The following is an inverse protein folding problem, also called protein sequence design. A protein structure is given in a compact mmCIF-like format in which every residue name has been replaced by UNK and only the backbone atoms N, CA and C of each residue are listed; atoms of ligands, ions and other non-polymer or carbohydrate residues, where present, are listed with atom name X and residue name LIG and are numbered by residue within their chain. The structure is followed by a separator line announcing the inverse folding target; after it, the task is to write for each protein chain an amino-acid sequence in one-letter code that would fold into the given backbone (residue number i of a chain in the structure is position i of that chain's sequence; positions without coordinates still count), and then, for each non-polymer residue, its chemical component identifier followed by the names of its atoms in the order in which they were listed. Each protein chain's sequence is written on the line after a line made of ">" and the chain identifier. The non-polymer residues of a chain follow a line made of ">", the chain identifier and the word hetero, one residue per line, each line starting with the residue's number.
data_IF_981670237685
#
_entry.id   IF_981670237685
#
_cell.length_a   1.000
_cell.length_b   1.000
_cell.length_c   1.000
_cell.angle_alpha   90.00
_cell.angle_beta   90.00
_cell.angle_gamma   90.00
#
_symmetry.space_group_name_H-M   'P 1'
#
loop_
_entity.id
_entity.type
_entity.pdbx_description
1 polymer ?
#
# COMPACT_ATOMS: atom_id res chain seq x y z
N UNK A 1 -6.55 8.42 -33.40
CA UNK A 1 -5.70 7.31 -32.71
C UNK A 1 -5.74 7.39 -31.07
N UNK A 2 -6.58 6.65 -30.50
CA UNK A 2 -7.01 6.52 -28.93
C UNK A 2 -5.35 6.21 -28.43
N UNK A 3 -4.99 6.69 -27.40
CA UNK A 3 -3.60 6.03 -26.65
C UNK A 3 -3.77 4.92 -26.61
N UNK A 4 -4.71 4.04 -26.22
CA UNK A 4 -4.81 2.55 -26.26
C UNK A 4 -5.08 1.95 -27.81
N UNK A 5 -5.09 2.71 -28.88
CA UNK A 5 -4.85 2.02 -30.13
C UNK A 5 -3.22 0.70 -30.23
N UNK A 6 -4.21 -0.49 -29.12
CA UNK A 6 -2.54 -1.59 -29.39
C UNK A 6 -3.43 -2.40 -28.16
N UNK A 7 -4.13 -2.07 -26.82
CA UNK A 7 -4.54 -2.71 -26.14
C UNK A 7 -4.83 -3.91 -26.23
N UNK A 8 -4.27 -5.38 -25.53
CA UNK A 8 -4.66 -6.37 -26.32
C UNK A 8 -5.83 -6.84 -24.99
N UNK A 9 -6.99 -6.80 -25.62
CA UNK A 9 -8.19 -7.38 -24.46
C UNK A 9 -8.35 -8.95 -24.95
N UNK A 10 -7.63 -9.72 -25.94
CA UNK A 10 -7.62 -11.51 -25.94
C UNK A 10 -7.10 -11.80 -25.06
N UNK A 11 -6.52 -11.25 -23.54
CA UNK A 11 -6.52 -12.53 -22.39
C UNK A 11 -8.12 -11.93 -21.63
N UNK A 12 -8.82 -11.16 -22.16
CA UNK A 12 -10.59 -11.50 -21.65
C UNK A 12 -11.05 -12.50 -22.31
N UNK A 13 -11.64 -14.02 -22.04
CA UNK A 13 -11.83 -15.08 -22.96
C UNK A 13 -13.41 -14.85 -22.46
N UNK A 14 -13.79 -13.76 -23.02
CA UNK A 14 -15.89 -13.37 -22.81
C UNK A 14 -16.30 -14.26 -23.31
N UNK A 15 -15.84 -15.05 -24.33
CA UNK A 15 -16.13 -16.00 -25.38
C UNK A 15 -16.63 -17.07 -24.60
N UNK A 16 -15.78 -17.47 -23.55
CA UNK A 16 -15.34 -18.78 -22.95
C UNK A 16 -16.43 -18.80 -21.97
N UNK A 17 -17.69 -19.27 -21.66
CA UNK A 17 -18.30 -19.34 -20.36
C UNK A 17 -18.13 -19.89 -18.64
N UNK A 18 -16.40 -20.56 -19.07
CA UNK A 18 -16.47 -21.53 -17.49
C UNK A 18 -15.54 -20.02 -17.24
N UNK A 19 -15.01 -19.57 -17.87
CA UNK A 19 -13.78 -18.58 -17.36
C UNK A 19 -14.75 -17.27 -17.15
N UNK A 20 -15.75 -16.94 -17.81
CA UNK A 20 -16.82 -16.14 -17.63
C UNK A 20 -17.39 -16.27 -15.89
N UNK A 21 -17.66 -17.31 -15.73
CA UNK A 21 -18.21 -17.99 -14.81
C UNK A 21 -17.29 -17.65 -13.14
N UNK A 22 -15.86 -18.22 -13.57
CA UNK A 22 -14.61 -18.28 -12.70
C UNK A 22 -14.72 -16.66 -12.21
N UNK A 23 -14.43 -16.00 -13.10
CA UNK A 23 -14.45 -14.21 -13.41
C UNK A 23 -15.64 -13.79 -12.23
N UNK A 24 -16.54 -14.11 -12.54
CA UNK A 24 -17.78 -13.52 -12.02
C UNK A 24 -17.90 -13.89 -10.04
N UNK A 25 -17.55 -15.04 -10.01
CA UNK A 25 -16.83 -16.03 -8.80
C UNK A 25 -16.20 -15.02 -8.50
N UNK A 26 -14.72 -14.77 -8.94
CA UNK A 26 -13.86 -14.03 -8.53
C UNK A 26 -13.88 -12.56 -7.91
N UNK A 27 -15.17 -11.60 -8.73
CA UNK A 27 -15.40 -10.15 -8.19
C UNK A 27 -16.12 -10.34 -7.38
N UNK A 28 -16.68 -10.92 -6.61
CA UNK A 28 -17.34 -11.03 -5.25
C UNK A 28 -16.01 -11.08 -4.35
N UNK A 29 -15.41 -11.27 -4.23
CA UNK A 29 -14.30 -11.38 -3.18
C UNK A 29 -12.82 -9.85 -3.59
N UNK A 30 -13.51 -9.07 -5.13
CA UNK A 30 -12.77 -8.07 -5.32
C UNK A 30 -13.24 -6.91 -4.98
N UNK A 31 -15.34 -7.01 -5.25
CA UNK A 31 -15.88 -5.77 -4.82
C UNK A 31 -15.65 -5.18 -3.57
N UNK A 32 -15.84 -6.26 -2.52
CA UNK A 32 -15.49 -6.21 -1.00
C UNK A 32 -14.14 -5.02 -0.53
N UNK A 33 -13.05 -5.54 -1.56
CA UNK A 33 -11.62 -4.67 -1.22
C UNK A 33 -11.92 -3.32 -1.52
N UNK A 34 -12.59 -3.12 -3.05
CA UNK A 34 -12.39 -1.97 -3.75
C UNK A 34 -13.92 -1.22 -2.95
N UNK A 35 -14.52 -1.52 -1.95
CA UNK A 35 -15.03 -1.30 -0.95
C UNK A 35 -14.52 -0.31 -0.16
N UNK A 36 -13.30 -1.44 0.55
CA UNK A 36 -12.33 -0.87 1.31
C UNK A 36 -11.92 0.15 0.65
N UNK A 37 -10.98 -0.02 -0.43
CA UNK A 37 -10.33 1.31 -0.89
C UNK A 37 -11.46 2.54 -1.06
N UNK A 38 -12.27 2.82 -0.71
CA UNK A 38 -13.62 4.11 -1.26
C UNK A 38 -13.98 4.35 -2.52
N UNK A 39 -13.98 3.54 -2.89
CA UNK A 39 -13.87 3.23 -4.61
C UNK A 39 -15.83 3.28 -4.56
N UNK A 40 -16.29 4.43 -4.76
CA UNK A 40 -17.70 4.59 -4.51
C UNK A 40 -18.55 3.28 -6.18
N UNK A 41 -20.08 3.44 -6.07
CA UNK A 41 -20.40 2.90 -6.82
C UNK A 41 -20.42 2.94 -8.36
N UNK A 42 -20.05 4.50 -8.89
CA UNK A 42 -19.28 4.41 -10.33
C UNK A 42 -18.73 4.07 -10.69
N UNK A 43 -16.94 4.01 -9.55
CA UNK A 43 -16.07 3.48 -9.99
C UNK A 43 -16.08 2.31 -9.67
N UNK A 44 -16.63 1.21 -9.18
CA UNK A 44 -16.74 0.19 -9.15
C UNK A 44 -17.67 -0.29 -10.63
N UNK A 45 -18.48 0.04 -11.05
CA UNK A 45 -19.11 -0.12 -11.73
C UNK A 45 -18.30 0.03 -13.44
N UNK A 46 -17.40 0.77 -13.31
CA UNK A 46 -15.51 0.64 -14.38
C UNK A 46 -15.08 -0.23 -13.96
N UNK A 47 -14.56 -0.46 -12.77
CA UNK A 47 -13.26 -1.53 -12.59
C UNK A 47 -14.00 -2.73 -12.90
N UNK A 48 -15.90 -3.27 -12.57
CA UNK A 48 -16.12 -4.07 -13.08
C UNK A 48 -16.28 -4.53 -14.34
N UNK A 49 -16.23 -3.15 -15.40
CA UNK A 49 -16.39 -3.68 -16.80
C UNK A 49 -14.98 -3.80 -17.48
N UNK A 50 -13.70 -3.31 -17.09
CA UNK A 50 -12.68 -4.07 -17.08
C UNK A 50 -12.15 -5.38 -16.62
N UNK A 51 -12.65 -5.58 -15.17
CA UNK A 51 -12.16 -7.04 -15.13
C UNK A 51 -13.27 -7.82 -15.96
N UNK A 52 -14.00 -7.72 -15.81
CA UNK A 52 -15.01 -9.05 -16.52
C UNK A 52 -14.79 -8.77 -18.22
N UNK A 53 -14.64 -7.61 -18.73
CA UNK A 53 -14.45 -7.69 -20.41
C UNK A 53 -13.65 -6.77 -21.14
N UNK A 54 -12.65 -6.48 -20.12
CA UNK A 54 -11.07 -5.65 -20.69
C UNK A 54 -11.95 -4.05 -21.39
N UNK A 55 -12.52 -3.58 -21.28
CA UNK A 55 -13.43 -2.37 -21.15
C UNK A 55 -12.42 -1.30 -20.63
N UNK A 56 -12.00 -0.47 -21.31
CA UNK A 56 -11.22 0.38 -20.25
C UNK A 56 -12.16 1.56 -20.49
N UNK A 57 -11.97 2.68 -19.07
CA UNK A 57 -12.54 3.99 -18.80
C UNK A 57 -12.37 5.31 -20.11
N UNK A 58 -13.50 5.58 -19.91
CA UNK A 58 -13.10 6.67 -21.01
C UNK A 58 -12.45 7.91 -19.98
N UNK A 59 -11.48 7.77 -20.28
CA UNK A 59 -10.95 8.95 -18.79
C UNK A 59 -11.32 10.54 -19.61
N UNK A 60 -11.35 10.78 -20.97
CA UNK A 60 -11.55 12.26 -21.51
C UNK A 60 -12.70 12.67 -21.29
N UNK A 61 -13.64 11.52 -20.93
CA UNK A 61 -15.23 12.16 -20.68
C UNK A 61 -15.12 11.73 -18.72
N UNK A 62 -14.33 11.55 -18.27
CA UNK A 62 -14.11 10.63 -16.21
C UNK A 62 -13.03 12.42 -16.29
N UNK A 63 -12.53 13.36 -17.02
CA UNK A 63 -11.43 13.94 -16.44
C UNK A 63 -12.50 15.25 -15.51
N UNK A 64 -13.65 15.68 -15.83
CA UNK A 64 -14.92 16.15 -14.43
C UNK A 64 -14.36 16.14 -13.50
N UNK A 65 -14.96 14.00 -13.61
CA UNK A 65 -15.52 13.70 -12.25
C UNK A 65 -14.25 13.71 -10.96
N UNK A 66 -14.67 14.56 -9.78
CA UNK A 66 -14.07 14.81 -8.93
C UNK A 66 -12.44 14.71 -9.00
N UNK A 67 -12.38 15.86 -9.34
CA UNK A 67 -10.67 15.86 -10.04
C UNK A 67 -9.96 15.89 -9.23
N UNK A 68 -10.23 16.21 -7.68
CA UNK A 68 -9.35 15.88 -6.77
C UNK A 68 -9.85 15.12 -5.50
N UNK A 69 -10.47 13.65 -6.12
CA UNK A 69 -10.75 13.06 -5.28
C UNK A 69 -9.84 11.72 -5.37
N UNK A 70 -9.41 11.33 -4.19
CA UNK A 70 -9.18 9.71 -4.03
C UNK A 70 -9.98 8.03 -4.31
N UNK A 71 -11.41 8.61 -4.72
CA UNK A 71 -12.60 7.39 -4.88
C UNK A 71 -12.21 7.10 -6.42
N UNK A 72 -11.28 7.83 -7.13
CA UNK A 72 -11.61 7.91 -9.01
C UNK A 72 -11.57 6.57 -8.95
N UNK A 73 -12.20 6.03 -10.50
CA UNK A 73 -12.06 4.89 -10.94
C UNK A 73 -10.85 3.76 -10.93
N UNK A 74 -10.42 3.05 -12.32
CA UNK A 74 -9.32 2.55 -12.58
C UNK A 74 -7.94 3.06 -12.14
N UNK A 75 -7.27 2.82 -11.19
CA UNK A 75 -5.81 3.37 -11.06
C UNK A 75 -5.13 2.18 -11.58
N UNK A 76 -3.77 3.02 -11.69
CA UNK A 76 -2.72 2.23 -12.02
C UNK A 76 -2.19 0.60 -11.15
N UNK A 77 -2.80 0.51 -9.93
CA UNK A 77 -2.66 -0.52 -9.17
C UNK A 77 -3.91 -1.79 -9.65
N UNK A 78 -4.66 -1.36 -9.49
CA UNK A 78 -6.21 -1.87 -9.83
C UNK A 78 -5.98 -2.73 -11.64
N UNK A 79 -5.63 -1.71 -12.41
CA UNK A 79 -5.43 -2.07 -13.72
C UNK A 79 -4.53 -2.90 -13.97
N UNK A 80 -3.15 -3.10 -13.15
CA UNK A 80 -2.39 -3.77 -13.28
C UNK A 80 -3.12 -5.14 -12.69
N UNK A 81 -2.91 -5.16 -11.24
CA UNK A 81 -3.74 -6.32 -10.22
C UNK A 81 -5.38 -6.67 -11.02
N UNK A 82 -5.91 -6.69 -11.22
CA UNK A 82 -7.36 -7.02 -11.94
C UNK A 82 -7.31 -7.76 -13.81
N UNK A 83 -5.71 -7.30 -14.36
CA UNK A 83 -5.98 -8.25 -15.43
C UNK A 83 -5.37 -9.44 -15.37
N UNK A 84 -6.25 -9.97 -16.53
CA UNK A 84 -6.16 -11.29 -16.47
C UNK A 84 -4.90 -12.14 -16.54
N UNK A 85 -4.10 -12.02 -16.94
CA UNK A 85 -2.61 -12.26 -17.33
C UNK A 85 -1.98 -11.71 -15.79
N UNK A 86 -1.03 -12.46 -15.29
CA UNK A 86 -0.19 -12.09 -14.51
C UNK A 86 1.40 -12.54 -14.80
N UNK A 87 1.52 -12.60 -16.28
CA UNK A 87 2.94 -12.57 -16.70
C UNK A 87 3.50 -11.25 -16.85
N UNK A 88 4.61 -10.57 -16.18
CA UNK A 88 5.24 -9.15 -16.19
C UNK A 88 5.45 -8.95 -17.62
N UNK A 89 5.91 -9.41 -18.85
CA UNK A 89 5.85 -9.15 -20.00
C UNK A 89 4.87 -8.93 -20.37
N UNK A 90 3.55 -9.14 -20.19
CA UNK A 90 2.65 -8.36 -20.66
C UNK A 90 1.64 -7.37 -19.54
N UNK A 91 2.01 -7.20 -18.51
CA UNK A 91 2.07 -6.29 -17.66
C UNK A 91 2.93 -4.72 -17.82
N UNK A 92 4.32 -5.01 -18.10
CA UNK A 92 5.29 -4.27 -18.00
C UNK A 92 4.83 -3.29 -19.17
N UNK A 93 4.55 -3.63 -20.44
CA UNK A 93 4.55 -2.44 -21.53
C UNK A 93 2.36 -2.11 -21.31
N UNK A 94 1.85 -2.31 -20.62
CA UNK A 94 0.65 -1.79 -19.91
C UNK A 94 0.55 -0.93 -19.26
N UNK A 95 1.88 -1.23 -18.49
CA UNK A 95 2.18 -0.06 -17.08
C UNK A 95 2.72 1.60 -17.63
N UNK A 96 3.59 0.68 -18.88
CA UNK A 96 4.10 1.80 -19.44
C UNK A 96 2.94 3.17 -20.59
N UNK A 97 2.35 1.95 -20.95
CA UNK A 97 1.02 2.72 -21.88
C UNK A 97 0.20 3.57 -20.85
N UNK A 98 -0.60 3.02 -19.66
CA UNK A 98 -1.06 3.76 -18.52
C UNK A 98 -0.29 4.86 -18.62
N UNK A 99 1.17 4.97 -17.95
CA UNK A 99 1.54 6.07 -17.07
C UNK A 99 1.71 7.17 -17.90
N UNK A 100 2.13 6.75 -19.55
CA UNK A 100 2.47 7.57 -21.02
C UNK A 100 0.96 8.22 -21.41
N UNK A 101 -0.16 7.74 -20.72
CA UNK A 101 -1.29 7.81 -21.35
C UNK A 101 -2.45 9.48 -20.73
N UNK A 102 -1.85 10.62 -21.69
CA UNK A 102 -1.85 11.78 -21.94
C UNK A 102 -2.92 12.37 -21.05
N UNK A 103 -4.30 11.81 -21.73
CA UNK A 103 -6.14 11.97 -21.30
C UNK A 103 -5.64 11.07 -19.73
N UNK A 104 -5.20 10.47 -19.34
CA UNK A 104 -5.33 9.59 -17.75
C UNK A 104 -4.48 11.07 -16.69
N UNK A 105 -5.58 11.48 -15.80
CA UNK A 105 -5.14 12.40 -14.42
C UNK A 105 -3.57 12.35 -13.80
N UNK A 106 -3.12 12.71 -13.40
CA UNK A 106 -1.72 12.12 -12.48
C UNK A 106 -2.47 11.06 -11.31
N UNK A 107 -3.61 11.67 -11.34
CA UNK A 107 -4.08 11.06 -9.67
C UNK A 107 -4.43 9.71 -10.30
N UNK A 108 -5.04 9.26 -11.56
CA UNK A 108 -5.25 8.03 -11.37
C UNK A 108 -4.39 6.66 -12.11
N UNK A 109 -2.62 7.85 -11.91
CA UNK A 109 -1.72 6.98 -12.21
C UNK A 109 -0.97 7.04 -10.70
N UNK A 110 -1.12 7.94 -10.15
CA UNK A 110 -0.29 7.79 -9.13
C UNK A 110 -0.78 7.42 -7.51
N UNK A 111 -2.00 7.09 -7.47
CA UNK A 111 -3.22 6.91 -6.46
C UNK A 111 -2.62 5.09 -6.74
N UNK A 112 -2.15 4.23 -7.03
CA UNK A 112 -1.97 3.15 -6.98
C UNK A 112 -0.27 3.35 -6.22
N UNK A 113 0.51 3.79 -6.64
CA UNK A 113 1.26 3.43 -5.62
C UNK A 113 1.07 4.10 -3.91
N UNK A 114 0.25 5.22 -3.95
CA UNK A 114 -0.31 5.18 -2.32
C UNK A 114 -1.02 4.00 -2.34
N UNK A 115 -2.05 3.48 -2.51
CA UNK A 115 -2.76 2.16 -2.42
C UNK A 115 -1.68 1.03 -2.00
N UNK A 116 -0.69 0.86 -2.62
CA UNK A 116 -0.09 -0.17 -2.40
C UNK A 116 0.80 -0.21 -1.58
N UNK A 117 1.40 0.95 -1.24
CA UNK A 117 2.65 1.40 -0.31
C UNK A 117 2.41 1.62 1.10
N UNK A 118 1.47 2.41 1.01
CA UNK A 118 0.88 3.02 2.20
C UNK A 118 -0.06 2.20 3.09
N UNK A 119 -1.39 1.86 2.09
CA UNK A 119 -2.56 1.30 2.66
C UNK A 119 -2.53 -0.42 2.11
N UNK A 120 -2.69 -0.81 1.73
CA UNK A 120 -2.55 -2.29 1.40
C UNK A 120 -1.41 -2.69 1.78
N UNK A 121 -0.50 -2.47 1.26
CA UNK A 121 0.91 -3.08 1.96
C UNK A 121 2.05 -2.55 3.21
N UNK A 122 1.06 -1.85 3.86
CA UNK A 122 1.16 -1.59 5.01
C UNK A 122 0.26 -1.43 6.62
N UNK A 123 -0.70 -0.42 6.57
CA UNK A 123 -1.61 0.16 7.01
C UNK A 123 -2.26 -0.96 7.42
N UNK A 124 -3.12 -1.58 5.89
CA UNK A 124 -3.90 -2.37 6.42
C UNK A 124 -3.32 -3.62 6.95
N UNK A 125 -2.33 -3.87 6.90
CA UNK A 125 -1.31 -5.79 7.35
C UNK A 125 -1.48 -5.03 8.67
N UNK A 126 -0.82 -3.94 9.40
CA UNK A 126 -0.24 -3.58 10.41
C UNK A 126 -1.42 -3.66 11.60
N UNK A 127 -3.07 -3.26 10.85
CA UNK A 127 -3.94 -3.56 11.84
C UNK A 127 -4.76 -4.70 11.53
N UNK A 128 -4.34 -5.43 11.51
CA UNK A 128 -4.59 -6.99 11.04
C UNK A 128 -5.02 -7.45 9.85
N UNK A 129 -5.14 -6.86 9.23
CA UNK A 129 -5.41 -7.02 7.61
C UNK A 129 -7.40 -7.11 7.65
N UNK A 130 -7.68 -7.10 8.52
CA UNK A 130 -9.54 -6.97 8.18
C UNK A 130 -10.31 -6.14 8.70
N UNK A 131 -10.87 -5.44 8.14
CA UNK A 131 -12.17 -4.17 8.46
C UNK A 131 -13.64 -4.53 9.10
N UNK A 132 -14.18 -4.01 10.19
CA UNK A 132 -15.14 -4.31 10.55
C UNK A 132 -16.19 -3.57 9.40
N UNK A 133 -17.34 -3.56 9.19
CA UNK A 133 -18.49 -2.78 8.43
C UNK A 133 -19.96 -3.20 8.64
N UNK A 134 -20.93 -2.20 9.61
CA UNK A 134 -22.40 -2.81 9.66
C UNK A 134 -22.77 -3.49 8.41
N UNK A 135 -23.43 -4.30 8.63
CA UNK A 135 -24.26 -5.43 8.01
C UNK A 135 -24.78 -4.49 6.65
N UNK A 136 -25.74 -3.84 7.78
CA UNK A 136 -27.04 -2.71 7.25
C UNK A 136 -26.31 -1.78 5.81
N UNK A 137 -25.02 -1.53 5.86
CA UNK A 137 -24.15 -0.58 4.91
C UNK A 137 -23.76 -1.46 3.75
N UNK A 138 -23.41 -2.22 4.10
CA UNK A 138 -22.87 -3.46 2.84
C UNK A 138 -23.94 -3.90 2.30
N UNK A 139 -25.14 -4.10 2.77
CA UNK A 139 -26.16 -5.02 1.92
C UNK A 139 -26.84 -3.43 0.92
N UNK A 140 -26.59 -2.51 1.29
CA UNK A 140 -27.00 -1.20 0.26
C UNK A 140 -26.32 -1.33 -0.70
N UNK A 141 -24.49 -1.01 -0.52
CA UNK A 141 -23.65 -1.05 -1.03
C UNK A 141 -23.14 -1.94 -2.21
N UNK A 142 -23.38 -3.10 -1.95
CA UNK A 142 -22.34 -4.45 -2.31
C UNK A 142 -23.18 -5.48 -1.71
N UNK A 143 -24.22 -5.61 -2.12
CA UNK A 143 -25.25 -6.44 -1.55
C UNK A 143 -25.16 -8.09 -2.38
N UNK A 144 -24.33 -8.09 -3.64
CA UNK A 144 -24.00 -9.72 -4.46
C UNK A 144 -22.78 -9.97 -3.43
N UNK A 145 -21.55 -9.38 -3.21
CA UNK A 145 -20.65 -10.12 -2.46
C UNK A 145 -20.70 -10.48 -1.25
N UNK A 146 -22.09 -9.71 -0.52
CA UNK A 146 -22.37 -10.02 1.25
C UNK A 146 -22.20 -11.57 1.46
N UNK A 147 -22.65 -12.20 0.59
CA UNK A 147 -22.84 -13.97 1.05
C UNK A 147 -21.53 -14.65 1.36
N UNK A 148 -20.35 -13.84 0.94
CA UNK A 148 -18.69 -14.38 0.86
C UNK A 148 -18.02 -13.57 2.17
N UNK A 149 -18.91 -12.78 2.57
CA UNK A 149 -18.15 -11.92 3.73
C UNK A 149 -18.20 -13.05 5.04
N UNK A 150 -17.29 -12.87 6.35
CA UNK A 150 -17.71 -13.74 7.19
C UNK A 150 -18.79 -12.23 8.58
N UNK A 151 -18.98 -13.10 9.35
CA UNK A 151 -19.89 -12.69 10.43
C UNK A 151 -18.82 -11.59 11.26
N UNK A 152 -18.14 -10.66 11.82
CA UNK A 152 -17.74 -10.23 12.94
C UNK A 152 -18.30 -11.11 14.14
N UNK A 153 -17.37 -11.27 15.14
CA UNK A 153 -17.51 -11.73 16.76
C UNK A 153 -18.56 -10.73 17.12
N UNK A 154 -19.30 -11.23 18.37
CA UNK A 154 -19.68 -10.41 19.53
C UNK A 154 -18.33 -9.66 20.11
N UNK A 155 -18.82 -8.60 20.52
CA UNK A 155 -20.26 -7.43 20.64
C UNK A 155 -20.48 -6.65 19.13
N UNK A 156 -19.71 -7.36 18.09
CA UNK A 156 -19.84 -6.27 16.84
C UNK A 156 -21.31 -7.60 16.00
N UNK A 157 -21.69 -8.51 16.18
CA UNK A 157 -22.53 -9.02 15.37
C UNK A 157 -23.30 -8.82 14.58
N UNK A 158 -23.12 -7.20 14.75
CA UNK A 158 -23.98 -6.72 13.23
C UNK A 158 -23.22 -6.50 12.33
N UNK A 159 -22.15 -6.62 11.97
CA UNK A 159 -20.91 -6.18 11.26
C UNK A 159 -20.50 -7.46 10.40
N UNK A 160 -20.12 -7.33 9.51
CA UNK A 160 -19.38 -8.13 8.23
C UNK A 160 -17.50 -7.74 8.60
N UNK A 161 -17.05 -8.83 8.25
CA UNK A 161 -15.27 -8.75 8.07
C UNK A 161 -15.03 -8.95 6.61
N UNK A 162 -14.10 -7.82 6.19
CA UNK A 162 -14.15 -7.60 5.22
C UNK A 162 -12.05 -8.05 5.10
N UNK A 163 -11.49 -8.83 4.29
CA UNK A 163 -10.17 -8.75 4.22
C UNK A 163 -9.47 -8.18 3.07
N UNK A 164 -8.59 -7.86 3.45
CA UNK A 164 -7.71 -6.62 2.41
C UNK A 164 -6.71 -7.15 1.97
N UNK A 165 -6.95 -7.98 0.67
CA UNK A 165 -5.50 -8.45 0.37
C UNK A 165 -5.63 -8.47 -1.41
N UNK A 166 -4.37 -8.91 -1.47
CA UNK A 166 -4.68 -8.57 -3.13
C UNK A 166 -3.76 -10.27 -3.31
N UNK A 167 -3.94 -11.39 -3.10
CA UNK A 167 -3.86 -12.50 -3.01
C UNK A 167 -2.13 -12.43 -2.81
N UNK A 168 -1.87 -12.10 -2.06
CA UNK A 168 0.01 -12.15 -2.18
C UNK A 168 0.59 -11.85 -3.76
N UNK A 169 0.04 -11.07 -3.80
CA UNK A 169 0.47 -9.83 -5.67
C UNK A 169 0.92 -8.70 -4.81
N UNK A 170 1.40 -8.31 -3.53
CA UNK A 170 1.67 -7.09 -2.91
C UNK A 170 3.49 -6.92 -3.90
N UNK A 171 4.61 -7.85 -3.85
CA UNK A 171 5.81 -7.95 -3.95
C UNK A 171 5.68 -7.46 -5.70
N UNK A 172 4.98 -8.03 -6.34
CA UNK A 172 4.86 -8.10 -7.58
C UNK A 172 4.30 -6.46 -8.58
N UNK A 173 3.17 -6.65 -7.96
CA UNK A 173 2.79 -5.33 -7.97
C UNK A 173 3.46 -3.86 -7.87
N UNK A 174 4.29 -4.20 -6.76
CA UNK A 174 5.51 -3.01 -6.17
C UNK A 174 6.51 -2.99 -7.07
N UNK A 175 7.13 -4.64 -7.70
CA UNK A 175 8.12 -4.75 -8.74
C UNK A 175 8.07 -4.21 -10.13
N UNK A 176 6.18 -4.18 -10.48
CA UNK A 176 5.97 -3.73 -11.76
C UNK A 176 5.84 -2.17 -11.73
N UNK A 177 5.40 -1.75 -10.71
CA UNK A 177 4.69 0.50 -10.52
C UNK A 177 6.05 0.13 -9.98
N UNK A 178 7.23 0.08 -9.38
CA UNK A 178 7.96 1.04 -8.67
C UNK A 178 9.39 1.08 -10.09
N UNK A 179 9.45 2.12 -10.50
CA UNK A 179 10.77 2.34 -11.36
C UNK A 179 12.00 1.56 -10.52
N UNK A 180 12.87 1.02 -11.75
CA UNK A 180 14.07 0.49 -11.48
C UNK A 180 15.12 0.80 -10.56
N UNK A 181 15.43 1.97 -10.84
CA UNK A 181 16.12 3.10 -9.58
C UNK A 181 15.02 3.25 -8.32
N UNK A 182 15.75 2.87 -7.36
CA UNK A 182 14.86 2.61 -5.98
C UNK A 182 14.93 3.92 -5.24
N UNK A 183 16.03 4.91 -5.66
CA UNK A 183 16.34 6.38 -5.26
C UNK A 183 15.00 7.45 -6.05
N UNK A 184 14.55 6.55 -6.74
CA UNK A 184 13.52 7.73 -7.79
C UNK A 184 12.22 8.20 -6.79
N UNK A 185 12.34 9.40 -6.99
CA UNK A 185 11.63 9.66 -5.91
C UNK A 185 9.95 10.75 -6.81
N UNK A 186 10.58 10.99 -8.01
CA UNK A 186 9.55 11.64 -8.74
C UNK A 186 9.52 10.43 -10.16
N UNK A 187 8.57 10.72 -10.93
CA UNK A 187 8.08 10.52 -12.61
C UNK A 187 7.39 11.66 -12.74
N UNK A 188 7.83 11.59 -14.74
CA UNK A 188 7.44 12.61 -15.15
C UNK A 188 6.73 12.15 -16.38
N UNK A 189 5.42 12.88 -15.98
CA UNK A 189 3.81 12.72 -16.41
C UNK A 189 3.52 13.25 -17.72
N UNK A 190 3.02 12.97 -18.96
CA UNK A 190 2.33 13.85 -20.01
C UNK A 190 1.45 14.45 -19.38
N UNK A 191 0.64 15.47 -19.30
CA UNK A 191 -0.43 16.08 -19.47
C UNK A 191 -0.67 17.23 -20.60
N UNK A 192 -2.07 17.59 -20.80
CA UNK A 192 -2.69 18.08 -21.41
C UNK A 192 -3.30 19.34 -21.19
N UNK A 193 -4.18 20.12 -21.44
CA UNK A 193 -4.70 21.02 -21.09
C UNK A 193 -6.00 21.02 -20.20
N UNK A 194 -6.65 19.27 -20.33
CA UNK A 194 -7.40 18.54 -19.49
C UNK A 194 -7.13 18.26 -18.28
N UNK A 195 -5.55 17.88 -18.15
CA UNK A 195 -5.11 17.07 -16.91
C UNK A 195 -4.10 17.13 -16.55
N UNK A 196 -3.30 18.56 -16.51
CA UNK A 196 -2.53 19.38 -16.49
C UNK A 196 -3.11 20.03 -14.34
N UNK A 197 -1.70 19.73 -13.62
CA UNK A 197 -2.07 20.22 -12.32
C UNK A 197 -1.40 21.59 -11.63
N UNK A 198 0.07 21.60 -12.18
CA UNK A 198 0.29 22.93 -11.64
C UNK A 198 0.80 24.48 -12.98
N UNK A 199 0.85 23.71 -14.29
CA UNK A 199 1.18 24.66 -15.04
C UNK A 199 0.39 24.40 -16.36
N UNK A 200 -0.31 25.36 -16.76
CA UNK A 200 -1.23 25.08 -18.27
C UNK A 200 0.07 24.86 -19.27
N UNK A 201 -0.10 23.83 -20.26
CA UNK A 201 0.13 23.53 -20.88
C UNK A 201 0.26 23.81 -22.09
N UNK A 202 1.79 24.37 -22.73
CA UNK A 202 2.20 25.12 -23.95
C UNK A 202 1.93 24.42 -25.09
N UNK A 203 2.64 23.46 -25.26
CA UNK A 203 1.53 22.55 -26.27
C UNK A 203 0.83 21.55 -25.95
N UNK A 204 0.16 20.69 -27.61
CA UNK A 204 -1.06 20.23 -27.13
C UNK A 204 -0.77 18.64 -25.77
N UNK A 205 0.84 18.28 -25.72
CA UNK A 205 0.99 17.63 -24.50
C UNK A 205 2.68 17.98 -24.55
N UNK A 206 2.47 18.43 -23.03
CA UNK A 206 3.76 18.90 -22.44
C UNK A 206 3.78 18.23 -21.14
N UNK A 207 4.88 17.84 -19.67
CA UNK A 207 5.22 16.92 -19.13
C UNK A 207 5.59 17.93 -18.15
N UNK A 208 5.14 17.14 -16.75
CA UNK A 208 5.18 17.78 -14.94
C UNK A 208 5.61 16.91 -14.35
N UNK A 209 6.77 17.19 -13.67
CA UNK A 209 7.04 16.09 -12.45
C UNK A 209 6.27 15.87 -11.27
N UNK A 210 6.27 14.71 -11.01
CA UNK A 210 5.17 14.47 -10.20
C UNK A 210 5.82 13.51 -8.88
N UNK A 211 5.67 13.82 -7.16
CA UNK A 211 6.32 12.73 -6.69
C UNK A 211 5.16 11.70 -6.50
N UNK A 212 6.05 9.91 -6.54
CA UNK A 212 5.74 8.73 -6.62
C UNK A 212 4.59 8.64 -5.71
N UNK A 213 4.83 9.32 -4.40
CA UNK A 213 4.11 9.33 -3.40
C UNK A 213 3.42 10.48 -2.43
N UNK A 214 2.45 10.81 -2.37
CA UNK A 214 1.89 12.40 -1.74
C UNK A 214 2.55 12.56 -0.64
N UNK A 215 2.64 11.59 0.24
CA UNK A 215 3.34 11.25 1.37
C UNK A 215 5.16 10.59 1.24
N UNK A 216 6.04 11.47 1.44
CA UNK A 216 7.34 10.05 1.39
C UNK A 216 7.52 8.98 2.86
N UNK A 217 8.09 8.22 2.03
CA UNK A 217 8.26 7.35 2.66
C UNK A 217 9.47 7.90 4.52
N UNK A 218 9.07 7.72 5.51
CA UNK A 218 9.90 8.77 6.35
C UNK A 218 10.13 7.12 7.85
N UNK A 219 11.42 7.64 8.87
CA UNK A 219 11.31 7.02 10.18
C UNK A 219 10.15 6.85 10.81
N UNK A 220 8.85 7.41 10.69
CA UNK A 220 7.55 7.32 11.41
C UNK A 220 6.86 6.03 10.94
N UNK A 221 7.27 5.48 9.78
CA UNK A 221 6.65 3.92 9.54
C UNK A 221 7.04 2.63 9.93
N UNK A 222 8.22 2.85 10.68
CA UNK A 222 9.15 1.77 11.77
C UNK A 222 8.00 1.42 12.49
N UNK A 223 7.30 2.62 12.95
CA UNK A 223 6.34 3.08 14.39
C UNK A 223 5.00 1.67 13.68
N UNK A 224 4.51 2.03 12.43
CA UNK A 224 3.28 0.99 11.55
C UNK A 224 4.03 -0.71 11.57
N UNK A 225 5.29 -0.38 10.79
CA UNK A 225 5.69 -1.76 10.97
C UNK A 225 6.07 -2.96 11.65
N UNK A 226 5.86 -1.76 13.44
CA UNK A 226 5.77 -2.81 14.85
C UNK A 226 4.84 -3.31 14.67
N UNK A 227 3.73 -2.35 14.53
CA UNK A 227 2.46 -2.48 15.36
C UNK A 227 2.23 -3.82 14.59
N UNK A 228 2.66 -4.27 13.08
CA UNK A 228 2.33 -5.69 12.30
C UNK A 228 2.96 -6.75 13.55
N UNK A 229 4.05 -6.37 14.02
CA UNK A 229 4.75 -7.70 14.51
C UNK A 229 3.82 -7.83 15.94
N UNK A 230 3.25 -6.81 16.55
CA UNK A 230 2.41 -7.19 17.62
C UNK A 230 1.16 -7.91 17.86
N UNK A 231 0.90 -7.89 15.82
CA UNK A 231 -0.54 -8.44 15.61
C UNK A 231 -0.69 -10.22 16.06
N UNK A 232 -1.87 -10.58 16.76
CA UNK A 232 -1.58 -11.91 17.19
C UNK A 232 -1.78 -13.00 15.83
N UNK A 233 -1.63 -14.20 16.70
CA UNK A 233 -0.95 -15.42 15.51
C UNK A 233 -2.63 -15.79 15.32
N UNK A 234 -2.80 -16.79 14.36
CA UNK A 234 -2.24 -16.87 13.13
C UNK A 234 -2.73 -15.43 12.60
N UNK A 235 -1.82 -14.55 11.54
CA UNK A 235 -2.24 -13.56 10.39
C UNK A 235 -3.43 -13.91 10.14
N UNK A 236 -4.07 -13.19 9.70
CA UNK A 236 -5.25 -13.04 8.30
C UNK A 236 -4.47 -12.91 7.20
N UNK A 237 -4.92 -13.14 6.22
CA UNK A 237 -4.48 -12.86 4.61
C UNK A 237 -3.76 -11.63 4.07
N UNK A 238 -4.83 -10.92 4.26
CA UNK A 238 -4.71 -9.00 4.27
C UNK A 238 -3.29 -8.70 5.50
N UNK A 239 -2.96 -9.63 6.37
CA UNK A 239 -1.78 -9.25 7.27
C UNK A 239 -0.38 -9.89 6.94
N UNK A 240 -0.83 -11.06 6.16
CA UNK A 240 0.33 -12.01 5.85
C UNK A 240 1.17 -11.36 4.45
N UNK A 241 0.74 -10.68 3.66
CA UNK A 241 1.45 -9.83 2.27
C UNK A 241 1.71 -8.37 2.66
N UNK A 242 2.11 -8.66 4.17
CA UNK A 242 3.13 -6.85 4.19
C UNK A 242 4.14 -6.55 3.16
N UNK A 243 3.98 -5.48 2.92
CA UNK A 243 5.03 -5.51 1.66
C UNK A 243 6.51 -5.26 1.94
N UNK A 244 6.79 -4.35 3.07
CA UNK A 244 7.82 -4.39 3.84
C UNK A 244 8.44 -5.20 4.14
N UNK A 245 8.03 -6.74 4.10
CA UNK A 245 8.81 -8.21 4.77
C UNK A 245 9.79 -8.22 3.18
N UNK A 246 9.49 -7.66 1.95
CA UNK A 246 10.36 -7.96 0.85
C UNK A 246 11.40 -7.14 0.14
N UNK A 247 12.40 -7.62 -0.17
CA UNK A 247 13.95 -6.72 -0.35
C UNK A 247 13.54 -5.29 -0.39
N UNK A 248 13.01 -4.99 -1.98
CA UNK A 248 13.07 -4.24 -2.73
C UNK A 248 12.51 -3.12 -2.14
N UNK A 249 10.60 -3.29 -1.81
CA UNK A 249 10.03 -1.98 -1.06
C UNK A 249 11.14 -1.97 0.64
N UNK A 250 11.52 -2.40 0.75
CA UNK A 250 12.41 -2.31 2.27
C UNK A 250 13.88 -1.13 1.53
N UNK A 251 14.48 -1.61 0.18
CA UNK A 251 15.23 -0.99 0.14
C UNK A 251 15.32 1.07 -0.57
N UNK A 252 13.60 0.69 -1.33
CA UNK A 252 13.26 2.13 -1.23
C UNK A 252 12.73 2.64 0.45
N UNK A 253 12.66 1.95 1.12
CA UNK A 253 12.00 2.61 2.68
C UNK A 253 13.31 3.42 3.31
N UNK A 254 14.50 2.41 3.24
CA UNK A 254 15.75 3.08 3.66
C UNK A 254 16.77 4.34 2.92
N UNK A 255 16.52 4.18 1.46
CA UNK A 255 16.66 5.57 0.59
C UNK A 255 15.88 6.73 1.27
N UNK A 256 14.98 6.17 0.97
CA UNK A 256 13.90 7.67 1.67
C UNK A 256 14.20 8.12 3.10
N UNK A 257 14.30 7.45 4.45
CA UNK A 257 14.85 7.43 5.21
C UNK A 257 16.14 7.61 6.04
N UNK A 258 16.87 7.15 5.33
CA UNK A 258 18.29 7.32 5.74
C UNK A 258 19.10 8.62 6.48
N UNK A 259 18.64 9.45 5.53
CA UNK A 259 18.86 10.69 5.95
C UNK A 259 18.22 11.55 6.76
N UNK A 260 17.11 10.74 7.31
CA UNK A 260 16.21 11.76 8.01
C UNK A 260 16.87 12.16 8.96
N UNK A 261 16.03 13.17 10.36
CA UNK A 261 16.69 13.72 11.55
C UNK A 261 15.72 12.61 12.45
N UNK A 262 15.43 12.25 13.53
CA UNK A 262 14.95 12.12 14.42
C UNK A 262 13.60 13.38 14.45
N UNK A 263 12.38 13.42 15.02
CA UNK A 263 11.31 14.36 15.02
C UNK A 263 11.68 14.65 16.88
N UNK A 264 11.66 15.72 16.81
CA UNK A 264 12.17 16.66 17.57
C UNK A 264 11.03 16.92 18.99
N UNK A 265 9.60 16.03 18.82
CA UNK A 265 8.74 15.99 19.48
C UNK A 265 8.77 14.53 20.31
N UNK A 266 8.80 14.80 20.86
CA UNK A 266 9.35 13.96 22.36
C UNK A 266 8.31 12.15 22.12
N UNK A 267 6.90 12.56 21.83
CA UNK A 267 5.91 11.55 21.21
C UNK A 267 6.39 10.75 20.03
N UNK A 268 6.81 11.54 19.05
CA UNK A 268 7.19 10.43 17.82
C UNK A 268 8.33 9.81 18.44
N UNK A 269 9.21 10.24 19.29
CA UNK A 269 10.56 9.99 19.71
C UNK A 269 9.96 8.46 20.42
N UNK A 270 9.25 8.68 21.50
CA UNK A 270 8.89 7.33 21.93
C UNK A 270 8.27 6.64 21.20
N UNK A 271 7.45 6.93 19.86
CA UNK A 271 6.87 5.34 19.49
C UNK A 271 8.20 5.07 18.37
N UNK A 272 8.96 5.64 18.14
CA UNK A 272 10.40 4.94 17.32
C UNK A 272 10.90 4.34 18.16
N UNK A 273 11.38 4.69 19.30
CA UNK A 273 12.03 3.61 20.56
C UNK A 273 11.18 2.30 20.73
N UNK A 274 9.90 2.67 21.21
CA UNK A 274 9.32 1.14 21.26
C UNK A 274 9.42 0.40 19.57
N UNK A 275 9.23 1.35 18.61
CA UNK A 275 9.40 0.36 17.27
C UNK A 275 10.64 -0.43 17.31
N UNK A 276 11.65 0.56 17.57
CA UNK A 276 13.25 -0.40 17.43
C UNK A 276 12.96 -1.48 18.55
N UNK A 277 12.42 -0.96 19.63
CA UNK A 277 12.75 -2.11 20.46
C UNK A 277 11.79 -3.56 20.24
N UNK A 278 10.67 -3.46 19.92
CA UNK A 278 10.05 -4.73 19.38
C UNK A 278 10.47 -5.44 18.07
N UNK A 279 11.21 -4.56 17.10
CA UNK A 279 12.17 -5.36 16.05
C UNK A 279 13.65 -6.03 16.58
N UNK A 280 13.85 -5.44 17.49
CA UNK A 280 15.19 -6.03 18.20
C UNK A 280 15.06 -7.53 18.70
N UNK A 281 13.54 -6.98 19.56
CA UNK A 281 13.01 -7.96 20.78
C UNK A 281 12.48 -9.02 20.01
N UNK A 282 11.68 -8.93 18.79
CA UNK A 282 10.60 -9.70 18.47
C UNK A 282 11.76 -11.25 18.14
N UNK A 283 10.85 -12.20 19.00
CA UNK A 283 11.07 -13.48 19.21
C UNK A 283 10.71 -14.22 17.77
N UNK A 284 11.72 -14.47 17.06
CA UNK A 284 11.73 -15.16 15.75
C UNK A 284 11.62 -16.06 15.53
N UNK A 285 12.05 -17.39 16.92
CA UNK A 285 12.09 -18.63 17.50
C UNK A 285 10.50 -19.07 17.39
N UNK A 286 10.39 -18.48 18.59
CA UNK A 286 8.75 -18.57 18.96
C UNK A 286 7.92 -18.30 17.02
N UNK A 287 8.45 -16.96 16.92
CA UNK A 287 7.54 -16.88 15.17
C UNK A 287 7.67 -18.24 14.39
N UNK A 288 8.20 -18.95 13.89
CA UNK A 288 8.93 -19.84 12.82
C UNK A 288 9.55 -18.80 11.79
N UNK A 289 10.98 -19.63 11.46
CA UNK A 289 11.30 -19.66 10.22
C UNK A 289 11.05 -19.06 8.90
N UNK A 290 9.98 -19.54 8.66
CA UNK A 290 9.06 -19.10 7.26
C UNK A 290 7.79 -17.91 7.27
N UNK A 291 7.98 -17.58 8.57
CA UNK A 291 6.93 -16.58 8.95
C UNK A 291 7.46 -15.20 8.08
N UNK A 292 6.23 -14.62 7.62
CA UNK A 292 6.69 -13.30 7.14
C UNK A 292 7.32 -12.50 7.82
N UNK A 293 6.53 -12.08 9.57
CA UNK A 293 7.54 -11.05 10.15
C UNK A 293 8.81 -12.01 10.50
N UNK A 294 9.37 -12.51 10.50
CA UNK A 294 10.40 -13.46 10.75
C UNK A 294 11.20 -12.59 9.33
N UNK A 295 10.84 -13.03 8.15
CA UNK A 295 11.63 -12.37 7.41
C UNK A 295 11.96 -11.26 6.84
N UNK A 296 11.20 -10.23 7.67
CA UNK A 296 11.09 -8.48 7.95
C UNK A 296 11.85 -8.36 8.87
N UNK A 297 11.74 -9.00 10.40
CA UNK A 297 12.61 -8.33 10.65
C UNK A 297 14.22 -9.09 10.90
N UNK A 298 14.64 -10.33 10.04
CA UNK A 298 15.77 -10.67 9.78
C UNK A 298 16.63 -9.36 8.80
N UNK A 299 15.45 -8.54 8.21
CA UNK A 299 16.07 -8.10 7.11
C UNK A 299 16.04 -6.14 7.68
N UNK A 300 15.31 -6.13 8.53
CA UNK A 300 15.32 -4.80 8.75
C UNK A 300 16.20 -4.64 9.63
N UNK A 301 16.57 -5.67 10.57
CA UNK A 301 18.14 -6.02 11.78
C UNK A 301 19.14 -5.56 10.83
N UNK A 302 19.71 -6.40 10.32
CA UNK A 302 20.28 -6.16 9.25
C UNK A 302 20.90 -4.50 8.70
N UNK A 303 19.34 -4.07 7.94
CA UNK A 303 19.92 -3.15 7.29
C UNK A 303 19.62 -2.17 8.57
N UNK A 304 19.40 -1.88 9.85
CA UNK A 304 19.61 -1.02 10.80
C UNK A 304 20.74 -1.39 11.69
N UNK A 305 21.68 -2.33 11.07
CA UNK A 305 23.09 -2.16 11.94
C UNK A 305 24.07 -2.21 10.97
N UNK A 306 24.19 -2.51 10.32
CA UNK A 306 25.21 -2.63 8.97
C UNK A 306 25.05 -1.18 8.06
N UNK A 307 24.12 -0.50 7.62
CA UNK A 307 23.61 0.66 6.99
C UNK A 307 23.94 1.78 7.60
N UNK A 308 24.20 3.18 6.73
CA UNK A 308 24.47 4.42 7.34
C UNK A 308 23.05 4.95 6.96
N UNK A 309 22.64 5.64 8.91
CA UNK A 309 21.43 6.67 8.90
C UNK A 309 21.83 7.99 9.38
N UNK A 310 21.07 8.77 10.03
CA UNK A 310 21.39 10.18 10.54
C UNK A 310 22.26 10.11 11.40
N UNK A 311 22.98 10.84 12.60
CA UNK A 311 23.45 10.94 13.45
C UNK A 311 22.28 10.22 14.72
N UNK A 312 21.38 11.32 14.53
CA UNK A 312 20.18 11.14 15.65
C UNK A 312 19.89 9.89 15.71
N UNK A 313 19.54 9.54 14.03
CA UNK A 313 18.46 8.15 14.77
C UNK A 313 19.73 6.84 14.98
N UNK A 314 21.04 6.54 14.48
CA UNK A 314 22.04 6.53 15.09
C UNK A 314 22.28 6.15 16.73
N UNK A 315 22.38 7.03 17.29
CA UNK A 315 22.07 7.55 18.46
C UNK A 315 21.39 7.22 19.42
N UNK A 316 19.90 6.74 18.78
CA UNK A 316 18.35 6.15 19.08
C UNK A 316 18.42 4.85 19.07
N UNK A 317 19.18 3.85 18.48
CA UNK A 317 19.28 2.86 17.91
C UNK A 317 20.19 2.35 18.52
N UNK A 318 21.84 2.89 19.07
CA UNK A 318 22.29 2.38 20.21
C UNK A 318 21.82 2.45 21.79
N UNK A 319 20.99 3.31 22.05
CA UNK A 319 20.02 3.27 23.08
C UNK A 319 19.22 2.15 23.45
N UNK A 320 18.28 1.37 21.90
CA UNK A 320 17.89 0.23 22.18
C UNK A 320 19.10 -0.92 22.04
N UNK A 321 19.92 -0.83 21.65
CA UNK A 321 21.17 -1.76 21.29
C UNK A 321 21.87 -2.50 22.62
N UNK A 322 22.36 -1.05 23.26
CA UNK A 322 22.55 -1.10 24.73
C UNK A 322 21.88 -1.48 25.92
N UNK A 323 20.99 -1.59 25.76
CA UNK A 323 19.90 -2.04 26.86
C UNK A 323 19.16 -1.00 27.58
N UNK A 324 19.80 -0.14 27.17
CA UNK A 324 19.51 1.22 27.98
C UNK A 324 18.05 2.07 27.79
N UNK A 325 17.34 1.33 26.70
CA UNK A 325 15.37 1.37 26.24
C UNK A 325 15.33 0.28 26.94
N UNK A 326 14.15 0.22 28.21
CA UNK A 326 12.95 -0.74 28.69
C UNK A 326 11.92 -0.29 28.23
N UNK A 327 10.90 -1.15 27.48
CA UNK A 327 9.62 -1.04 27.42
C UNK A 327 8.33 -1.36 27.87
N UNK A 328 7.61 -1.15 28.47
CA UNK A 328 6.59 -2.06 29.29
C UNK A 328 5.46 -2.64 28.08
N UNK A 329 4.94 -3.61 28.38
CA UNK A 329 4.39 -4.15 28.03
C UNK A 329 4.43 -3.68 26.00
N UNK A 330 5.52 -3.92 25.75
CA UNK A 330 5.84 -4.07 24.23
C UNK A 330 5.22 -4.66 23.32
N UNK A 331 4.36 -5.19 23.26
CA UNK A 331 3.37 -6.10 22.13
C UNK A 331 1.88 -5.50 22.53
N UNK A 332 1.73 -4.44 23.32
CA UNK A 332 0.36 -4.34 23.64
C UNK A 332 0.17 -2.46 22.52
N UNK A 333 -1.19 -2.16 22.98
CA UNK A 333 -1.65 -0.78 22.30
C UNK A 333 -0.62 0.33 23.24
N UNK A 334 -0.48 -0.56 24.18
CA UNK A 334 -0.51 0.71 25.46
C UNK A 334 1.17 0.67 26.03
N UNK A 335 2.18 0.42 25.10
CA UNK A 335 3.70 -0.02 24.94
C UNK A 335 3.93 1.47 25.42
N UNK A 336 4.95 1.59 26.32
CA UNK A 336 5.82 2.73 27.13
C UNK A 336 7.05 2.44 27.26
N UNK A 337 8.33 3.61 26.90
CA UNK A 337 9.53 3.62 27.10
C UNK A 337 8.96 3.96 28.80
N UNK A 338 9.89 2.90 29.64
CA UNK A 338 9.92 3.27 30.92
C UNK A 338 10.98 4.62 31.36
N UNK A 339 11.77 4.80 30.44
CA UNK A 339 12.45 6.12 30.95
C UNK A 339 12.19 7.45 30.36
N UNK A 340 11.50 8.25 30.51
CA UNK A 340 10.99 8.95 29.75
C UNK A 340 12.42 10.09 29.60
N UNK A 341 13.22 10.50 30.02
CA UNK A 341 14.80 10.99 30.00
C UNK A 341 15.13 10.76 28.63
N UNK A 342 14.81 9.59 28.24
CA UNK A 342 15.51 8.95 26.83
C UNK A 342 14.46 9.61 25.42
N UNK A 343 13.55 10.01 25.75
CA UNK A 343 13.11 10.67 24.37
C UNK A 343 12.08 11.96 25.05
N UNK A 344 12.30 12.51 25.99
CA UNK A 344 11.76 13.98 26.21
C UNK A 344 13.51 14.82 26.30
N UNK A 345 14.47 13.96 26.42
CA UNK A 345 15.73 14.60 26.28
C UNK A 345 16.03 15.46 25.02
N UNK A 346 17.19 16.65 25.16
CA UNK A 346 17.37 17.00 23.49
C UNK A 346 18.54 16.03 22.94
N UNK A 347 19.09 14.76 23.41
CA UNK A 347 19.65 13.83 23.22
C UNK A 347 19.93 13.52 21.60
N UNK A 348 18.98 13.78 20.66
CA UNK A 348 18.76 13.48 18.88
C UNK A 348 18.50 14.52 18.76
N UNK A 349 18.48 15.84 19.18
CA UNK A 349 18.68 16.85 18.61
C UNK A 349 19.98 17.62 18.04
N UNK A 350 19.81 17.81 16.45
CA UNK A 350 21.07 18.39 15.47
C UNK A 350 20.79 19.81 15.49
#
# INVERSE_FOLDING_TARGET
>A
MGYFDGFDASHWKTTDKAWMAERTLQWLEIEPLLYLLDKNKKARAIIKRYFLKGTLPEWEKLHDWNRSSTTRHLDLMLFLYLHPSKDDAVLRPLRDMFMDNPHALPADRLMGFTELCLRIGLVLPATGGTHMFQQSELEREIPQSMVHLAQAREPYADCKVIVAHTDDSNERLFNLMWPEDVTQRHVRLPVTRNTYSFKAPRYPVDFEEFPLLPLPLDLDQLWTMSKWLASPKALAPGARDMLFQYERPLEVWYHFCAREEVSSKAAWRELLLIAVYRIFHFDQQAEGEDSPRTRFVARIKAMLEQREFSPSFQALLAVVRNGEAVVEDPWSNDAKVVSPELYTGIRYSS
#
